data_IF_425595094135
#
_entry.id   IF_425595094135
#
_cell.length_a   1.000
_cell.length_b   1.000
_cell.length_c   1.000
_cell.angle_alpha   90.00
_cell.angle_beta   90.00
_cell.angle_gamma   90.00
#
_symmetry.space_group_name_H-M   'P 1'
#
loop_
_entity.id
_entity.type
_entity.pdbx_description
1 polymer ?
#
# COMPACT_ATOMS: atom_id res chain seq x y z
N UNK A 1 7.99 -8.04 22.18
CA UNK A 1 6.72 -7.77 21.56
C UNK A 1 6.76 -6.95 20.41
N UNK A 2 6.26 -7.35 19.36
CA UNK A 2 6.79 -6.78 17.71
C UNK A 2 5.90 -5.38 17.52
N UNK A 3 6.31 -4.47 17.48
CA UNK A 3 5.52 -2.84 17.62
C UNK A 3 4.60 -2.70 16.57
N UNK A 4 4.47 -3.57 15.29
CA UNK A 4 3.53 -3.23 14.40
C UNK A 4 2.62 -4.68 13.75
N UNK A 5 2.53 -5.91 15.36
CA UNK A 5 2.04 -6.94 15.11
C UNK A 5 0.13 -6.54 14.91
N UNK A 6 -0.33 -7.34 14.36
CA UNK A 6 -1.79 -7.07 13.73
C UNK A 6 -1.95 -6.05 13.02
N UNK A 7 -1.50 -5.07 12.58
CA UNK A 7 -1.50 -3.41 11.90
C UNK A 7 -1.48 -4.05 10.55
N UNK A 8 -2.58 -3.04 9.95
CA UNK A 8 -2.22 -3.42 8.56
C UNK A 8 -1.97 -1.82 7.76
N UNK A 9 -0.67 -1.96 6.79
CA UNK A 9 -0.61 -0.50 6.34
C UNK A 9 -0.51 -0.69 4.64
N UNK A 10 -0.74 0.90 4.05
CA UNK A 10 -0.39 0.91 2.53
C UNK A 10 0.59 1.77 2.93
N UNK A 11 1.65 1.34 2.02
CA UNK A 11 2.94 2.02 1.56
C UNK A 11 3.19 1.98 -0.03
N UNK A 12 3.34 3.51 -0.12
CA UNK A 12 3.60 3.92 -1.60
C UNK A 12 5.00 4.23 -2.07
N UNK A 13 5.02 4.28 -3.70
CA UNK A 13 6.23 4.68 -3.50
C UNK A 13 7.33 4.07 -3.54
N UNK A 14 7.06 2.32 -3.26
CA UNK A 14 7.98 1.23 -3.17
C UNK A 14 8.39 0.87 -5.17
N UNK A 15 9.91 1.19 -5.67
CA UNK A 15 10.08 1.43 -6.82
C UNK A 15 11.59 0.32 -6.95
N UNK A 16 12.32 0.71 -5.99
CA UNK A 16 13.60 -0.03 -6.00
C UNK A 16 13.98 -0.43 -4.41
N UNK A 17 14.53 -1.67 -4.18
CA UNK A 17 15.38 -2.17 -2.66
C UNK A 17 16.34 -1.36 -2.56
N UNK A 18 16.70 -0.16 -2.64
CA UNK A 18 17.37 0.72 -2.18
C UNK A 18 16.31 1.98 -1.67
N UNK A 19 15.07 2.22 -1.75
CA UNK A 19 14.10 3.37 -1.62
C UNK A 19 13.57 2.80 -0.35
N UNK A 20 13.78 4.28 0.17
CA UNK A 20 13.21 4.47 1.80
C UNK A 20 11.54 3.45 2.14
N UNK A 21 10.97 3.85 1.13
CA UNK A 21 9.79 2.72 0.80
C UNK A 21 9.80 1.37 1.14
N UNK A 22 10.88 0.69 0.88
CA UNK A 22 11.38 -0.41 0.49
C UNK A 22 11.82 -1.02 1.87
N UNK A 23 12.08 -0.05 2.45
CA UNK A 23 12.99 -0.45 3.49
C UNK A 23 12.05 -0.23 4.85
N UNK A 24 11.59 0.65 4.68
CA UNK A 24 9.94 0.59 5.73
C UNK A 24 9.02 -0.32 5.43
N UNK A 25 8.67 -1.03 4.37
CA UNK A 25 7.85 -2.13 3.87
C UNK A 25 8.57 -3.67 4.42
N UNK A 26 9.53 -3.56 4.05
CA UNK A 26 10.62 -4.68 5.35
C UNK A 26 10.63 -4.71 6.32
N UNK A 27 11.32 -3.41 7.23
CA UNK A 27 10.63 -3.57 9.12
C UNK A 27 9.67 -3.49 8.82
N UNK A 28 8.37 -3.09 8.44
CA UNK A 28 7.06 -3.18 8.86
C UNK A 28 6.39 -4.60 8.86
N UNK A 29 6.75 -5.50 7.92
CA UNK A 29 6.54 -6.95 7.50
C UNK A 29 7.27 -7.37 8.81
N UNK A 30 8.84 -7.29 9.02
CA UNK A 30 9.17 -7.72 10.11
C UNK A 30 8.92 -7.71 11.26
N UNK A 31 7.88 -6.32 11.68
CA UNK A 31 7.49 -6.01 12.89
C UNK A 31 5.97 -6.74 13.26
N UNK A 32 5.52 -7.58 12.07
CA UNK A 32 4.25 -8.31 12.20
C UNK A 32 3.33 -7.51 11.08
N UNK A 33 3.40 -6.25 10.73
CA UNK A 33 1.90 -5.56 9.50
C UNK A 33 1.69 -6.24 8.51
N UNK A 34 0.75 -6.50 8.32
CA UNK A 34 0.11 -7.11 6.91
C UNK A 34 -0.06 -5.38 6.38
N UNK A 35 0.95 -6.06 4.78
CA UNK A 35 1.40 -4.75 4.18
C UNK A 35 0.59 -4.84 3.08
N UNK A 36 0.21 -3.82 2.28
CA UNK A 36 -0.33 -3.74 1.01
C UNK A 36 0.35 -2.10 0.29
N UNK A 37 1.31 -2.87 -1.00
CA UNK A 37 1.87 -1.54 -1.83
C UNK A 37 1.27 -0.95 -2.94
N UNK A 38 1.08 0.15 -3.26
CA UNK A 38 0.79 0.62 -4.43
C UNK A 38 1.41 1.28 -5.02
N UNK A 39 0.93 1.13 -6.68
CA UNK A 39 1.62 2.02 -7.70
C UNK A 39 0.75 2.60 -8.70
N UNK A 40 1.03 3.22 -9.51
CA UNK A 40 0.56 4.20 -10.36
C UNK A 40 1.02 4.07 -12.03
N UNK A 41 0.21 3.98 -12.99
CA UNK A 41 0.79 3.83 -14.71
C UNK A 41 1.71 2.83 -14.32
N UNK A 42 2.77 3.61 -15.31
CA UNK A 42 4.31 2.53 -15.73
C UNK A 42 5.19 2.63 -14.50
N UNK A 43 5.13 3.11 -13.17
CA UNK A 43 5.45 2.29 -11.80
C UNK A 43 4.58 1.31 -11.05
N UNK A 44 3.28 0.69 -11.97
CA UNK A 44 2.92 -0.54 -11.59
C UNK A 44 3.47 -1.61 -11.51
N UNK A 45 3.92 -2.07 -12.32
CA UNK A 45 4.71 -3.02 -12.61
C UNK A 45 6.16 -3.33 -12.34
N UNK A 46 6.85 -2.00 -11.89
CA UNK A 46 7.88 -1.90 -11.39
C UNK A 46 7.79 -2.51 -9.33
N UNK A 47 6.75 -2.16 -9.16
CA UNK A 47 6.71 -1.81 -7.36
C UNK A 47 6.15 -3.32 -7.76
N UNK A 48 5.69 -4.52 -8.39
CA UNK A 48 4.90 -5.50 -8.46
C UNK A 48 6.20 -6.60 -9.20
N UNK A 49 7.71 -6.04 -9.49
CA UNK A 49 8.73 -6.80 -9.00
C UNK A 49 9.43 -6.32 -8.14
N UNK A 50 9.23 -5.37 -6.94
CA UNK A 50 10.32 -4.94 -6.44
C UNK A 50 9.24 -5.47 -5.37
N UNK A 51 8.22 -5.62 -4.95
CA UNK A 51 7.32 -6.57 -4.22
C UNK A 51 7.67 -8.32 -3.61
N UNK A 52 7.83 -8.32 -4.88
CA UNK A 52 8.51 -9.88 -4.62
C UNK A 52 9.91 -9.95 -4.22
N UNK A 53 10.68 -9.07 -3.59
CA UNK A 53 11.92 -9.11 -3.13
C UNK A 53 11.94 -9.04 -1.43
N UNK A 54 10.73 -8.81 -1.20
CA UNK A 54 9.93 -9.01 0.36
C UNK A 54 9.45 -10.49 0.51
N UNK A 55 9.64 -10.70 2.11
CA UNK A 55 9.18 -11.78 2.39
C UNK A 55 8.49 -11.53 3.53
N UNK A 56 6.97 -12.12 3.74
CA UNK A 56 6.35 -12.61 2.73
C UNK A 56 6.16 -11.23 1.63
N UNK A 57 5.76 -11.78 0.75
CA UNK A 57 5.66 -10.84 -0.47
C UNK A 57 3.97 -10.14 -0.64
N UNK A 58 4.39 -8.39 -0.24
CA UNK A 58 3.00 -7.95 0.08
C UNK A 58 2.11 -8.20 -1.15
N UNK A 59 1.01 -7.64 -1.34
CA UNK A 59 0.30 -7.60 -1.84
C UNK A 59 0.41 -6.23 -2.97
N UNK A 60 -0.20 -5.62 -4.48
CA UNK A 60 -0.16 -4.63 -5.03
C UNK A 60 -1.33 -4.34 -5.49
N UNK A 61 -1.61 -2.88 -5.37
CA UNK A 61 -2.96 -2.32 -5.60
C UNK A 61 -2.28 -1.25 -6.85
N UNK A 62 -3.25 -0.87 -7.63
CA UNK A 62 -3.04 0.33 -8.61
C UNK A 62 -4.07 1.25 -7.91
N UNK A 63 -3.29 2.53 -7.84
CA UNK A 63 -3.73 3.85 -7.36
C UNK A 63 -3.23 5.06 -7.53
N UNK A 64 -3.75 5.79 -8.38
CA UNK A 64 -2.67 7.01 -9.26
C UNK A 64 -4.07 8.33 -8.85
N UNK A 65 -3.52 9.11 -7.99
CA UNK A 65 -3.78 10.50 -7.00
C UNK A 65 -4.16 11.25 -8.89
N UNK A 66 -3.67 10.67 -9.57
CA UNK A 66 -4.29 12.04 -11.02
C UNK A 66 -6.04 11.61 -11.80
N UNK A 67 -5.56 9.97 -11.18
CA UNK A 67 -6.91 9.64 -12.04
C UNK A 67 -8.19 9.67 -11.13
N UNK A 68 -9.31 10.79 -11.23
CA UNK A 68 -10.75 11.05 -10.57
C UNK A 68 -11.24 9.73 -10.31
N UNK A 69 -11.02 8.73 -11.01
CA UNK A 69 -12.20 7.24 -10.54
C UNK A 69 -11.21 6.60 -9.36
N UNK A 70 -10.09 6.62 -9.09
CA UNK A 70 -9.44 6.07 -8.17
C UNK A 70 -9.78 7.16 -6.67
N UNK A 71 -9.47 8.43 -7.05
CA UNK A 71 -9.87 9.43 -6.14
C UNK A 71 -11.08 9.52 -5.31
N UNK A 72 -12.45 9.36 -6.14
CA UNK A 72 -13.58 9.27 -6.15
C UNK A 72 -14.00 6.82 -5.15
N UNK A 73 -13.25 6.64 -6.02
CA UNK A 73 -13.53 5.32 -4.82
C UNK A 73 -12.57 5.08 -3.75
N UNK A 74 -11.57 5.57 -3.40
CA UNK A 74 -11.51 6.16 -2.13
C UNK A 74 -12.53 6.71 -1.58
N UNK A 75 -13.03 8.15 -1.56
CA UNK A 75 -13.86 9.09 -1.05
C UNK A 75 -15.03 7.99 -0.81
N UNK A 76 -15.76 6.88 -1.72
CA UNK A 76 -16.80 6.05 -1.54
C UNK A 76 -16.70 5.54 -0.57
N UNK A 77 -15.36 4.87 -0.47
CA UNK A 77 -15.21 3.65 0.53
C UNK A 77 -15.19 4.32 1.79
N UNK A 78 -14.81 5.85 2.47
CA UNK A 78 -14.93 6.04 3.23
C UNK A 78 -15.88 7.34 3.46
N UNK A 79 -17.00 6.95 2.74
CA UNK A 79 -18.41 7.19 3.11
C UNK A 79 -19.17 6.55 3.95
N UNK A 80 -20.84 7.03 4.14
CA UNK A 80 -22.34 6.55 5.26
C UNK A 80 -22.21 5.76 4.36
N UNK A 81 -22.30 5.44 2.66
CA UNK A 81 -22.87 4.77 1.69
C UNK A 81 -22.17 3.44 1.69
N UNK A 82 -20.91 3.54 2.46
CA UNK A 82 -19.93 2.41 2.61
C UNK A 82 -20.42 1.09 2.56
N UNK A 83 -21.70 0.73 3.35
CA UNK A 83 -22.38 -0.61 4.08
C UNK A 83 -23.16 -1.17 2.81
N UNK A 84 -23.28 -0.03 1.72
CA UNK A 84 -24.32 -0.72 0.36
C UNK A 84 -23.01 -1.25 -0.73
N UNK A 85 -21.53 -0.95 -0.57
CA UNK A 85 -20.95 -1.82 -1.53
C UNK A 85 -20.68 -3.17 -1.07
N UNK A 86 -20.67 -4.00 -2.67
CA UNK A 86 -20.53 -5.05 -2.20
C UNK A 86 -18.92 -5.63 -2.83
N UNK A 87 -18.07 -5.05 -1.51
CA UNK A 87 -16.22 -5.29 -2.04
C UNK A 87 -15.92 -5.90 0.24
N UNK A 88 -14.68 -5.96 -0.53
CA UNK A 88 -13.83 -6.71 0.63
C UNK A 88 -13.04 -5.08 1.09
N UNK A 89 -13.35 -4.37 2.25
CA UNK A 89 -12.71 -3.41 3.09
C UNK A 89 -11.60 -4.28 3.93
N UNK A 90 -10.35 -3.25 2.86
CA UNK A 90 -9.12 -3.44 3.59
C UNK A 90 -8.57 -2.34 4.41
N UNK A 91 -9.34 -2.30 5.70
CA UNK A 91 -8.73 -1.40 6.44
C UNK A 91 -7.20 -1.72 7.11
N UNK A 92 -6.60 -0.02 7.30
CA UNK A 92 -5.35 0.51 7.10
C UNK A 92 -5.49 1.08 8.38
N UNK A 93 -4.22 0.98 9.28
CA UNK A 93 -4.14 1.41 10.78
C UNK A 93 -3.15 2.89 10.30
N UNK A 94 -2.53 2.81 9.01
CA UNK A 94 -2.21 4.16 8.53
C UNK A 94 -1.09 3.64 7.44
N UNK A 95 -0.46 4.92 6.91
CA UNK A 95 -0.01 5.08 5.69
C UNK A 95 1.46 5.45 5.55
N UNK A 96 2.19 5.20 4.70
CA UNK A 96 3.64 6.39 4.21
C UNK A 96 4.24 6.04 2.80
N UNK A 97 4.24 7.47 2.52
CA UNK A 97 4.59 7.86 0.93
C UNK A 97 5.80 8.62 0.79
N UNK A 98 6.68 7.89 0.37
CA UNK A 98 8.33 8.46 0.31
C UNK A 98 8.31 9.16 -1.40
N UNK A 99 9.16 10.02 -1.60
CA UNK A 99 9.04 10.80 -3.12
C UNK A 99 10.89 10.99 -2.94
N UNK A 100 11.45 10.69 -3.86
CA UNK A 100 12.82 10.84 -3.81
C UNK A 100 12.87 12.02 -5.45
N UNK A 101 13.71 12.84 -5.81
CA UNK A 101 14.06 13.45 -6.45
C UNK A 101 15.20 13.27 -7.21
#
# INVERSE_FOLDING_TARGET
>A
MAILAGKRLVITGVLTDASLAYGVAELATAQGAQVLLTGAGRGLSITQRTAKKLSPAPAVAEFDVTNPAHVESVRQLLSDWFPATTGEIVHVDGGYHAVGA
#
